data_IF_171103976107
#
_entry.id   IF_171103976107
#
_cell.length_a   1.000
_cell.length_b   1.000
_cell.length_c   1.000
_cell.angle_alpha   90.00
_cell.angle_beta   90.00
_cell.angle_gamma   90.00
#
_symmetry.space_group_name_H-M   'P 1'
#
loop_
_entity.id
_entity.type
_entity.pdbx_description
1 polymer ?
#
# COMPACT_ATOMS: atom_id res chain seq x y z
N UNK A 1 15.03 -1.73 19.21
CA UNK A 1 14.67 -0.24 19.39
C UNK A 1 13.49 0.01 18.97
N UNK A 2 12.48 0.50 20.21
CA UNK A 2 11.04 1.49 20.15
C UNK A 2 11.13 2.90 20.10
N UNK A 3 10.37 3.20 18.70
CA UNK A 3 10.30 4.79 19.04
C UNK A 3 9.14 5.07 18.56
N UNK A 4 8.66 5.27 19.19
CA UNK A 4 6.91 6.65 18.97
C UNK A 4 6.73 7.02 17.37
N UNK A 5 7.54 7.44 16.99
CA UNK A 5 7.59 7.62 15.07
C UNK A 5 8.66 7.29 14.33
N UNK A 6 8.67 7.23 13.00
CA UNK A 6 10.08 6.86 12.76
C UNK A 6 9.54 7.40 11.12
N UNK A 7 10.96 7.87 10.57
CA UNK A 7 10.22 8.52 9.21
C UNK A 7 10.31 7.54 7.98
N UNK A 8 8.98 6.97 8.22
CA UNK A 8 8.57 5.87 7.59
C UNK A 8 8.97 5.58 5.54
N UNK A 9 8.39 6.48 5.20
CA UNK A 9 8.75 6.75 3.93
C UNK A 9 9.89 6.66 3.92
N UNK A 10 11.25 7.11 4.22
CA UNK A 10 12.73 7.01 4.37
C UNK A 10 12.96 5.47 4.68
N UNK A 11 12.47 4.96 5.35
CA UNK A 11 12.66 3.31 5.83
C UNK A 11 12.55 2.87 4.58
N UNK A 12 11.08 2.83 4.12
CA UNK A 12 10.81 2.04 2.95
C UNK A 12 11.87 2.74 1.85
N UNK A 13 11.68 3.38 1.60
CA UNK A 13 12.81 3.93 0.25
C UNK A 13 14.06 3.04 0.35
N UNK A 14 14.85 2.80 1.60
CA UNK A 14 15.77 2.40 1.56
C UNK A 14 16.27 0.68 0.63
N UNK A 15 17.20 0.52 0.45
CA UNK A 15 17.16 -0.44 -0.55
C UNK A 15 17.53 -2.14 0.77
N UNK A 16 18.00 -1.73 1.88
CA UNK A 16 18.04 -2.71 2.96
C UNK A 16 16.40 -3.02 3.59
N UNK A 17 15.48 -2.55 3.16
CA UNK A 17 14.01 -3.03 3.36
C UNK A 17 13.48 -4.21 2.25
N UNK A 18 13.15 -5.37 3.39
CA UNK A 18 13.02 -6.50 2.73
C UNK A 18 11.36 -6.75 2.28
N UNK A 19 10.46 -5.98 3.69
CA UNK A 19 9.29 -6.47 3.86
C UNK A 19 8.92 -5.09 4.71
N UNK A 20 7.12 -5.12 4.72
CA UNK A 20 6.94 -4.17 5.43
C UNK A 20 5.45 -4.52 6.47
N UNK A 21 5.57 -5.28 7.76
CA UNK A 21 4.83 -5.50 8.65
C UNK A 21 3.48 -3.95 8.56
N UNK A 22 2.31 -4.25 8.11
CA UNK A 22 1.55 -2.88 8.06
C UNK A 22 -0.10 -3.02 8.98
N UNK A 23 -0.55 -2.81 9.37
CA UNK A 23 -2.02 -2.72 9.47
C UNK A 23 -2.85 -2.81 8.23
N UNK A 24 -2.24 -2.69 7.17
CA UNK A 24 -2.73 -1.93 5.98
C UNK A 24 -3.74 -0.83 5.68
N UNK A 25 -3.54 0.42 6.94
CA UNK A 25 -4.04 1.55 6.46
C UNK A 25 -3.54 2.24 4.93
N UNK A 26 -4.71 2.82 4.33
CA UNK A 26 -4.19 3.18 3.10
C UNK A 26 -3.20 4.00 2.48
N UNK A 27 -2.79 4.69 3.50
CA UNK A 27 -1.33 5.76 3.25
C UNK A 27 -0.36 5.29 3.28
N UNK A 28 -0.10 3.50 4.32
CA UNK A 28 1.18 3.16 4.76
C UNK A 28 1.24 1.84 3.38
N UNK A 29 0.04 1.55 2.74
CA UNK A 29 -0.23 0.69 1.51
C UNK A 29 0.07 1.62 0.64
N UNK A 30 -0.01 2.38 0.14
CA UNK A 30 0.19 3.98 -1.16
C UNK A 30 1.87 3.86 -1.01
N UNK A 31 2.21 4.01 -0.05
CA UNK A 31 3.79 4.36 0.79
C UNK A 31 4.33 2.86 0.21
N UNK A 32 3.96 1.91 0.40
CA UNK A 32 4.93 0.71 0.26
C UNK A 32 4.86 0.23 -1.00
N UNK A 33 3.30 0.53 -1.81
CA UNK A 33 2.87 0.39 -2.78
C UNK A 33 4.49 1.64 -3.52
N UNK A 34 4.11 2.40 -3.42
CA UNK A 34 4.76 3.50 -4.18
C UNK A 34 6.46 3.28 -4.24
N UNK A 35 6.79 2.73 -2.88
CA UNK A 35 8.59 2.41 -2.98
C UNK A 35 8.97 0.60 -3.49
N UNK A 36 7.89 -0.21 -3.83
CA UNK A 36 7.65 -1.44 -4.16
C UNK A 36 8.14 -2.37 -3.32
N UNK A 37 7.87 -2.09 -2.03
CA UNK A 37 8.06 -3.23 -0.83
C UNK A 37 7.02 -4.08 -0.47
N UNK A 38 6.83 -4.81 -0.55
CA UNK A 38 5.57 -6.10 -0.25
C UNK A 38 5.50 -5.87 1.04
N UNK A 39 4.31 -6.61 1.28
CA UNK A 39 3.59 -6.15 2.83
C UNK A 39 3.26 -7.41 3.78
N UNK A 40 3.36 -7.41 4.45
CA UNK A 40 2.49 -8.25 5.77
C UNK A 40 1.03 -7.61 6.46
N UNK A 41 0.05 -8.03 5.90
CA UNK A 41 -1.44 -7.71 6.51
C UNK A 41 -1.20 -8.49 7.84
N UNK A 42 -1.71 -7.46 8.79
CA UNK A 42 -2.25 -7.62 10.03
C UNK A 42 -3.25 -6.65 10.31
N UNK A 43 -4.47 -6.31 10.09
CA UNK A 43 -5.20 -5.59 10.18
C UNK A 43 -5.79 -5.38 11.67
N UNK A 44 -6.30 -3.82 11.55
CA UNK A 44 -7.11 -3.68 13.17
C UNK A 44 -8.24 -3.35 12.84
N UNK A 45 -8.56 -2.67 12.28
CA UNK A 45 -9.73 -2.07 12.10
C UNK A 45 -9.92 -1.52 10.83
N UNK A 46 -11.61 -1.49 10.40
CA UNK A 46 -11.97 -0.60 9.13
C UNK A 46 -12.38 -0.77 7.89
N UNK A 47 -11.43 -0.40 7.06
CA UNK A 47 -11.34 -0.60 5.79
C UNK A 47 -10.03 -1.45 5.48
N UNK A 48 -8.81 -1.47 6.72
CA UNK A 48 -7.58 -2.65 6.54
C UNK A 48 -7.90 -4.02 6.30
N UNK A 49 -8.68 -4.49 6.72
CA UNK A 49 -9.06 -5.80 6.38
C UNK A 49 -9.61 -6.03 4.63
N UNK A 50 -10.14 -5.06 4.41
CA UNK A 50 -10.31 -5.46 2.86
C UNK A 50 -8.63 -4.62 2.19
N UNK A 51 -8.36 -4.02 2.62
CA UNK A 51 -6.94 -3.52 2.09
C UNK A 51 -5.76 -4.82 2.20
N UNK A 52 -5.59 -5.52 2.99
CA UNK A 52 -5.16 -6.78 3.23
C UNK A 52 -5.32 -7.72 2.45
N UNK A 53 -6.95 -8.03 2.18
CA UNK A 53 -7.36 -8.80 0.92
C UNK A 53 -7.11 -8.16 -0.55
N UNK A 54 -6.89 -7.04 -0.91
CA UNK A 54 -6.81 -6.44 -2.16
C UNK A 54 -4.60 -7.15 -2.22
N UNK A 55 -4.15 -6.72 -0.95
CA UNK A 55 -2.67 -6.64 -1.17
C UNK A 55 -2.60 -8.38 -1.68
N UNK A 56 -3.23 -8.93 -0.68
CA UNK A 56 -2.87 -10.72 -0.94
C UNK A 56 -3.39 -10.93 -2.12
N UNK A 57 -4.60 -10.76 -2.44
CA UNK A 57 -5.10 -11.60 -3.27
C UNK A 57 -5.49 -11.09 -4.83
N UNK A 58 -5.43 -9.89 -5.07
CA UNK A 58 -5.62 -8.90 -6.34
C UNK A 58 -4.30 -8.34 -6.55
N UNK A 59 -3.21 -7.94 -5.50
CA UNK A 59 -1.89 -7.34 -6.10
C UNK A 59 -1.24 -7.82 -6.30
N UNK A 60 -1.51 -9.33 -4.97
CA UNK A 60 -0.02 -10.41 -4.84
C UNK A 60 1.07 -9.69 -4.60
N UNK A 61 0.73 -8.31 -3.50
CA UNK A 61 2.52 -7.97 -3.08
C UNK A 61 2.94 -8.49 -1.97
N UNK A 62 1.87 -9.57 -0.82
CA UNK A 62 2.08 -9.87 0.42
C UNK A 62 1.13 -10.87 0.82
N UNK A 63 1.49 -11.09 2.09
CA UNK A 63 0.48 -12.28 2.76
C UNK A 63 -0.53 -11.65 4.34
N UNK A 64 -0.95 -12.18 4.81
CA UNK A 64 -2.08 -11.88 5.98
C UNK A 64 -1.91 -13.23 6.52
N UNK A 65 -1.30 -12.99 8.13
CA UNK A 65 -1.84 -13.95 8.83
C UNK A 65 -3.07 -14.46 8.72
N UNK A 66 -2.79 -15.74 9.10
CA UNK A 66 -4.34 -16.59 9.02
C UNK A 66 -5.55 -15.94 9.55
N UNK A 67 -6.08 -16.70 10.76
CA UNK A 67 -7.58 -16.07 10.83
C UNK A 67 -7.90 -14.60 10.74
N UNK A 68 -6.79 -13.54 10.79
CA UNK A 68 -6.88 -12.10 11.33
C UNK A 68 -7.59 -11.42 10.39
N UNK A 69 -8.83 -11.30 9.13
CA UNK A 69 -9.64 -10.83 8.95
C UNK A 69 -10.95 -11.80 9.03
N UNK A 70 -11.26 -12.60 9.87
CA UNK A 70 -12.30 -12.98 11.26
C UNK A 70 -12.44 -12.96 12.42
N UNK A 71 -11.24 -12.72 12.74
CA UNK A 71 -11.19 -12.25 14.65
C UNK A 71 -10.28 -11.34 14.58
N UNK A 72 -11.16 -9.75 14.82
CA UNK A 72 -10.44 -8.53 15.47
C UNK A 72 -9.54 -8.72 16.71
N UNK A 73 -9.55 -9.83 17.64
CA UNK A 73 -9.07 -9.89 18.81
C UNK A 73 -8.06 -11.02 18.60
N UNK A 74 -7.23 -11.40 17.13
CA UNK A 74 -6.38 -12.34 16.68
C UNK A 74 -4.78 -12.10 17.11
N UNK A 75 -4.58 -12.71 18.64
CA UNK A 75 -2.93 -12.95 18.85
C UNK A 75 -2.55 -13.67 17.68
N UNK A 76 -1.11 -13.18 17.01
CA UNK A 76 -0.31 -13.87 16.10
C UNK A 76 0.90 -14.41 17.07
N UNK A 77 0.94 -15.67 16.95
CA UNK A 77 2.09 -16.42 17.81
C UNK A 77 3.18 -15.96 16.30
N UNK A 78 3.99 -16.54 17.28
CA UNK A 78 5.74 -15.84 17.38
C UNK A 78 5.69 -17.16 16.40
N UNK A 79 5.26 -18.45 15.78
CA UNK A 79 5.64 -19.66 15.24
C UNK A 79 5.18 -19.02 13.76
N UNK A 80 3.89 -18.47 13.79
CA UNK A 80 2.81 -17.26 12.88
C UNK A 80 3.69 -16.41 11.89
N UNK A 81 4.52 -15.64 12.85
CA UNK A 81 5.49 -14.33 12.67
C UNK A 81 6.84 -14.99 11.94
N UNK A 82 7.28 -16.04 12.33
CA UNK A 82 8.36 -16.60 11.41
C UNK A 82 8.00 -17.25 10.39
N UNK A 83 7.48 -17.96 10.66
CA UNK A 83 6.73 -18.52 9.04
C UNK A 83 6.55 -17.68 7.87
N UNK A 84 5.61 -16.72 8.14
CA UNK A 84 5.42 -15.44 7.27
C UNK A 84 6.12 -15.13 6.96
N UNK A 85 7.57 -14.50 8.03
CA UNK A 85 8.66 -13.66 7.71
C UNK A 85 9.72 -14.79 6.52
N UNK A 86 10.04 -15.62 6.50
CA UNK A 86 10.46 -16.49 6.17
C UNK A 86 9.94 -17.06 4.93
N UNK A 87 8.86 -17.31 4.64
CA UNK A 87 8.19 -17.74 3.35
C UNK A 87 8.41 -16.02 2.26
N UNK A 88 8.46 -14.91 3.00
CA UNK A 88 8.06 -13.63 2.02
C UNK A 88 10.12 -13.44 1.79
N UNK A 89 10.43 -13.70 2.74
CA UNK A 89 12.13 -13.67 2.64
C UNK A 89 12.99 -14.64 1.93
N UNK A 90 12.51 -16.12 2.07
CA UNK A 90 13.59 -17.12 1.30
C UNK A 90 12.60 -17.72 0.31
N UNK A 91 11.37 -17.54 -0.01
CA UNK A 91 10.52 -18.45 -1.04
C UNK A 91 10.49 -17.81 -2.23
N UNK A 92 10.45 -18.78 -3.23
CA UNK A 92 10.20 -18.16 -4.92
C UNK A 92 8.74 -17.28 -4.87
N UNK A 93 8.10 -18.29 -4.00
CA UNK A 93 7.16 -17.11 -3.53
C UNK A 93 6.99 -15.63 -3.29
N UNK A 94 8.08 -15.32 -2.36
CA UNK A 94 8.13 -14.36 -1.43
C UNK A 94 9.09 -13.61 -2.87
N UNK A 95 9.92 -14.05 -3.72
CA UNK A 95 10.68 -12.85 -4.97
C UNK A 95 9.18 -12.78 -5.89
N UNK A 96 8.35 -13.52 -5.90
CA UNK A 96 7.44 -13.04 -6.59
C UNK A 96 6.67 -11.86 -6.60
N UNK A 97 5.85 -12.08 -4.91
CA UNK A 97 5.40 -11.20 -4.32
C UNK A 97 6.37 -9.33 -4.50
N UNK A 98 7.87 -9.47 -4.07
CA UNK A 98 8.52 -8.75 -4.37
C UNK A 98 8.46 -8.10 -5.81
N UNK A 99 8.97 -8.86 -7.04
CA UNK A 99 8.50 -8.03 -8.77
C UNK A 99 6.72 -7.67 -8.63
N UNK A 100 5.81 -8.43 -8.15
CA UNK A 100 4.72 -7.60 -8.07
C UNK A 100 4.77 -6.14 -7.74
N UNK A 101 5.50 -6.15 -6.48
CA UNK A 101 5.56 -4.67 -5.78
C UNK A 101 6.12 -4.08 -6.39
N UNK A 102 7.00 -3.84 -7.02
CA UNK A 102 8.36 -3.40 -8.23
C UNK A 102 7.57 -2.95 -9.09
N UNK A 103 6.45 -3.28 -9.78
CA UNK A 103 5.50 -3.61 -10.89
C UNK A 103 4.55 -2.44 -10.75
N UNK A 104 3.73 -3.02 -9.30
CA UNK A 104 2.53 -1.65 -9.05
C UNK A 104 3.87 -0.46 -8.59
N UNK A 105 4.97 -0.59 -8.36
CA UNK A 105 5.77 0.99 -8.43
C UNK A 105 5.71 1.70 -9.13
N UNK A 106 5.72 0.95 -10.91
CA UNK A 106 6.12 1.45 -12.07
C UNK A 106 4.78 2.35 -12.39
N UNK A 107 3.61 1.14 -12.07
CA UNK A 107 2.77 1.75 -12.05
C UNK A 107 1.88 3.36 -11.31
N UNK A 108 2.74 3.22 -10.47
CA UNK A 108 1.98 4.42 -9.34
C UNK A 108 3.22 5.79 -9.80
N UNK A 109 3.82 5.25 -10.13
CA UNK A 109 5.03 6.53 -11.05
C UNK A 109 4.82 6.94 -12.31
N UNK A 110 3.92 6.02 -13.20
CA UNK A 110 3.28 6.68 -14.41
C UNK A 110 2.03 6.99 -14.09
N UNK A 111 1.38 7.03 -13.49
CA UNK A 111 0.12 7.47 -13.26
C UNK A 111 0.17 8.72 -12.89
N UNK A 112 1.46 9.14 -11.65
CA UNK A 112 1.40 10.49 -11.48
C UNK A 112 2.42 12.01 -11.79
N UNK A 113 3.38 11.06 -13.43
CA UNK A 113 3.74 12.05 -13.99
C UNK A 113 2.90 12.75 -15.00
N UNK A 114 3.54 13.70 -15.88
CA UNK A 114 2.95 14.74 -16.55
C UNK A 114 2.11 13.58 -17.80
N UNK A 115 0.91 13.84 -18.09
CA UNK A 115 0.53 12.81 -19.07
C UNK A 115 -0.04 11.99 -18.51
N UNK A 116 -0.09 11.33 -17.64
CA UNK A 116 -0.42 10.00 -16.72
C UNK A 116 -1.80 9.73 -16.38
N UNK A 117 -2.48 9.03 -15.74
CA UNK A 117 -3.63 8.86 -15.37
C UNK A 117 -4.22 9.65 -14.97
N UNK A 118 -3.50 9.59 -12.77
CA UNK A 118 -3.68 10.48 -11.90
C UNK A 118 -3.65 11.85 -12.09
N UNK A 119 -3.02 12.40 -12.65
CA UNK A 119 -2.56 13.79 -13.33
C UNK A 119 -3.34 14.47 -13.97
N UNK A 120 -3.52 13.56 -15.36
CA UNK A 120 -4.80 14.02 -16.30
C UNK A 120 -6.34 13.71 -15.60
N UNK A 121 -6.45 13.05 -14.50
CA UNK A 121 -7.81 13.22 -14.13
C UNK A 121 -7.97 14.70 -13.17
N UNK A 122 -6.77 14.84 -11.94
CA UNK A 122 -6.82 15.60 -11.25
C UNK A 122 -6.47 17.03 -12.33
N UNK A 123 -5.62 16.91 -13.54
CA UNK A 123 -5.89 18.44 -14.10
C UNK A 123 -7.77 18.44 -14.90
N UNK A 124 -8.17 18.29 -15.16
CA UNK A 124 -9.38 17.60 -15.90
C UNK A 124 -10.54 18.06 -14.11
N UNK A 125 -10.53 17.35 -13.35
CA UNK A 125 -11.10 18.20 -12.53
C UNK A 125 -10.82 19.77 -12.44
N UNK A 126 -9.37 20.14 -11.91
CA UNK A 126 -9.14 21.65 -12.07
C UNK A 126 -9.53 22.84 -13.00
N UNK A 127 -9.64 21.52 -14.26
CA UNK A 127 -10.40 22.54 -15.14
C UNK A 127 -12.05 22.88 -15.24
N UNK A 128 -12.73 21.64 -14.65
CA UNK A 128 -13.70 21.50 -14.26
C UNK A 128 -15.14 22.32 -13.11
N UNK A 129 -13.64 22.76 -11.80
CA UNK A 129 -14.24 23.83 -10.94
C UNK A 129 -13.87 25.00 -11.62
N UNK A 130 -12.71 25.44 -12.58
CA UNK A 130 -12.79 26.52 -12.67
C UNK A 130 -14.01 27.28 -13.80
N UNK A 131 -14.33 26.09 -14.49
CA UNK A 131 -15.40 26.72 -15.57
C UNK A 131 -16.97 26.38 -14.48
N UNK A 132 -17.05 26.15 -13.56
CA UNK A 132 -18.15 26.32 -12.71
C UNK A 132 -18.07 27.71 -12.00
N UNK A 133 -17.12 27.85 -11.20
CA UNK A 133 -16.64 29.47 -10.90
C UNK A 133 -16.84 30.74 -11.76
N UNK A 134 -16.31 30.33 -13.08
CA UNK A 134 -16.52 31.36 -14.08
C UNK A 134 -17.70 31.96 -14.08
N UNK A 135 -18.78 30.35 -14.34
CA UNK A 135 -20.04 30.16 -14.50
C UNK A 135 -21.24 30.83 -13.82
N UNK A 136 -21.12 31.25 -12.18
CA UNK A 136 -21.03 31.48 -11.09
C UNK A 136 -20.95 32.97 -11.23
N UNK A 137 -20.22 33.63 -11.39
CA UNK A 137 -19.63 35.35 -11.80
C UNK A 137 -20.24 35.63 -13.15
N UNK A 138 -20.69 35.09 -13.77
CA UNK A 138 -21.71 35.60 -15.15
C UNK A 138 -23.35 35.93 -14.59
N UNK A 139 -23.60 35.00 -13.42
CA UNK A 139 -25.21 34.91 -13.23
C UNK A 139 -25.26 35.69 -11.76
N UNK A 140 -24.73 36.52 -11.43
CA UNK A 140 -24.73 37.62 -10.36
C UNK A 140 -24.55 38.96 -10.82
#
# INVERSE_FOLDING_TARGET
LLVRWAPQVKVLAHTSVGLFLTHAGWNSTLESISMGVPVVGLPYFADQYLNCRFAQDVWEIGLNFEGVELDEQKVVSKEEVEGIVRAMMTTTKGEQLRKNALKLKEYATKAVVAGGSSFNNLSTFIKDMGRKAGTQSQNE
#
